data_IF_803358341410
#
_entry.id   IF_803358341410
#
_cell.length_a   1.000
_cell.length_b   1.000
_cell.length_c   1.000
_cell.angle_alpha   90.00
_cell.angle_beta   90.00
_cell.angle_gamma   90.00
#
_symmetry.space_group_name_H-M   'P 1'
#
loop_
_entity.id
_entity.type
_entity.pdbx_description
1 polymer ?
#
# COMPACT_ATOMS: atom_id res chain seq x y z
N UNK A 1 55.24 20.66 -14.15
CA UNK A 1 55.88 18.99 -14.59
C UNK A 1 55.64 18.04 -13.58
N UNK A 2 54.87 17.03 -14.33
CA UNK A 2 54.26 15.63 -13.87
C UNK A 2 55.11 14.67 -13.81
N UNK A 3 54.70 14.11 -12.93
CA UNK A 3 54.46 12.41 -12.46
C UNK A 3 55.68 12.03 -11.06
N UNK A 4 55.09 11.19 -10.68
CA UNK A 4 53.75 9.89 -10.39
C UNK A 4 54.43 8.66 -9.71
N UNK A 5 53.93 7.91 -8.94
CA UNK A 5 53.62 6.70 -8.19
C UNK A 5 53.75 6.75 -6.44
N UNK A 6 52.98 6.43 -6.16
CA UNK A 6 52.32 4.42 -5.78
C UNK A 6 50.80 4.30 -5.02
N UNK A 7 50.40 3.88 -5.65
CA UNK A 7 49.52 3.30 -4.63
C UNK A 7 50.00 2.54 -3.46
N UNK A 8 49.49 2.63 -2.42
CA UNK A 8 49.11 2.04 -0.98
C UNK A 8 47.76 1.35 -0.65
N UNK A 9 47.00 0.57 -1.00
CA UNK A 9 45.49 0.33 -0.48
C UNK A 9 45.42 -0.23 0.76
N UNK A 10 45.44 0.07 1.84
CA UNK A 10 45.08 -0.89 3.02
C UNK A 10 43.69 0.29 4.11
N UNK A 11 42.43 -0.33 4.00
CA UNK A 11 41.65 -0.30 5.23
C UNK A 11 40.60 0.81 5.09
N UNK A 12 39.70 1.09 4.09
CA UNK A 12 38.58 1.72 4.22
C UNK A 12 37.85 0.68 4.96
N UNK A 13 37.74 0.70 6.27
CA UNK A 13 36.48 0.06 6.24
C UNK A 13 35.61 0.21 5.87
N UNK A 14 34.95 -0.39 5.20
CA UNK A 14 33.18 -0.11 4.47
C UNK A 14 32.77 0.52 5.47
N UNK A 15 31.98 1.71 5.70
CA UNK A 15 30.64 2.08 6.54
C UNK A 15 29.58 0.91 6.36
N UNK A 16 29.32 0.39 7.11
CA UNK A 16 28.21 -0.57 6.96
C UNK A 16 27.23 0.22 7.02
N UNK A 17 26.55 -0.13 5.19
CA UNK A 17 25.61 0.57 4.25
C UNK A 17 24.70 -0.15 4.72
N UNK A 18 24.43 -1.34 5.28
CA UNK A 18 23.45 -2.42 5.81
C UNK A 18 22.24 -1.93 6.70
N UNK A 19 22.48 -0.87 7.36
CA UNK A 19 21.89 -0.23 8.33
C UNK A 19 20.44 0.60 7.97
N UNK A 20 20.62 1.09 6.58
CA UNK A 20 19.78 2.07 6.15
C UNK A 20 18.40 1.56 5.78
N UNK A 21 18.39 0.37 5.38
CA UNK A 21 16.79 -0.29 4.76
C UNK A 21 16.06 -0.46 6.18
N UNK A 22 16.74 -1.53 6.79
CA UNK A 22 15.93 -1.50 8.24
C UNK A 22 14.94 -0.71 8.71
N UNK A 23 15.67 0.54 9.01
CA UNK A 23 15.00 2.15 9.58
C UNK A 23 14.15 2.44 9.27
N UNK A 24 13.78 2.72 8.12
CA UNK A 24 12.28 2.60 7.02
C UNK A 24 11.63 1.76 7.05
N UNK A 25 11.83 0.83 8.05
CA UNK A 25 10.75 -0.63 7.91
C UNK A 25 10.03 -0.31 9.33
N UNK A 26 10.77 0.04 10.27
CA UNK A 26 10.24 0.50 11.25
C UNK A 26 9.65 1.42 11.73
N UNK A 27 9.96 2.35 11.59
CA UNK A 27 9.00 3.78 11.64
C UNK A 27 7.90 4.17 10.74
N UNK A 28 7.02 3.16 10.14
CA UNK A 28 5.65 3.66 9.56
C UNK A 28 4.66 2.92 10.17
N UNK A 29 4.16 2.85 12.03
CA UNK A 29 2.77 2.94 12.25
C UNK A 29 1.99 4.59 12.21
N UNK A 30 2.63 5.52 11.32
CA UNK A 30 2.34 6.58 11.57
C UNK A 30 0.88 7.51 10.92
N UNK A 31 0.70 6.72 9.56
CA UNK A 31 -0.11 7.60 9.27
C UNK A 31 -1.49 6.66 8.17
N UNK A 32 -1.91 5.62 8.77
CA UNK A 32 -3.53 5.23 8.33
C UNK A 32 -4.15 6.41 7.62
N UNK A 33 -4.23 6.56 6.75
CA UNK A 33 -4.53 8.34 6.55
C UNK A 33 -5.97 7.65 5.91
N UNK A 34 -7.46 8.11 5.69
CA UNK A 34 -8.58 7.56 4.77
C UNK A 34 -7.95 7.29 3.20
N UNK A 35 -7.01 7.91 2.83
CA UNK A 35 -6.64 7.44 1.61
C UNK A 35 -6.15 6.16 1.24
N UNK A 36 -4.78 5.74 2.45
CA UNK A 36 -4.38 4.44 2.81
C UNK A 36 -5.58 3.26 2.45
N UNK A 37 -6.69 3.54 3.77
CA UNK A 37 -6.94 2.76 3.97
C UNK A 37 -8.14 2.42 3.20
N UNK A 38 -8.63 3.83 2.12
CA UNK A 38 -9.60 3.18 1.15
C UNK A 38 -8.98 2.40 -0.05
N UNK A 39 -8.15 2.74 -0.22
CA UNK A 39 -6.89 2.09 -1.40
C UNK A 39 -6.92 0.15 -1.09
N UNK A 40 -6.89 0.35 0.65
CA UNK A 40 -7.06 -1.28 1.13
C UNK A 40 -8.26 -1.59 0.84
N UNK A 41 -9.08 -1.34 1.02
CA UNK A 41 -10.32 -1.22 1.10
C UNK A 41 -11.06 -1.45 -0.76
N UNK A 42 -10.78 -1.01 -2.08
CA UNK A 42 -10.22 -1.11 -2.89
C UNK A 42 -9.82 -2.05 -3.30
N UNK A 43 -8.86 -2.62 -3.09
CA UNK A 43 -8.22 -3.80 -3.35
C UNK A 43 -8.49 -4.96 -2.89
N UNK A 44 -9.47 -4.84 -1.66
CA UNK A 44 -10.01 -6.21 -1.08
C UNK A 44 -11.26 -6.57 -1.50
N UNK A 45 -11.97 -5.22 -2.12
CA UNK A 45 -13.16 -5.59 -2.82
C UNK A 45 -13.07 -6.28 -4.57
N UNK A 46 -12.27 -5.30 -4.82
CA UNK A 46 -11.35 -5.97 -6.56
C UNK A 46 -10.81 -7.43 -6.03
N UNK A 47 -10.48 -7.62 -5.34
CA UNK A 47 -10.32 -9.32 -5.00
C UNK A 47 -11.28 -10.04 -4.93
N UNK A 48 -12.37 -9.92 -4.32
CA UNK A 48 -13.75 -10.35 -4.13
C UNK A 48 -15.03 -10.51 -5.49
N UNK A 49 -14.41 -9.55 -5.90
CA UNK A 49 -14.98 -9.12 -7.48
C UNK A 49 -14.13 -10.45 -8.33
N UNK A 50 -12.58 -10.05 -8.40
CA UNK A 50 -12.19 -10.92 -9.23
C UNK A 50 -12.28 -12.98 -9.02
N UNK A 51 -12.31 -13.34 -7.58
CA UNK A 51 -12.43 -14.58 -7.12
C UNK A 51 -13.98 -15.18 -7.29
N UNK A 52 -15.07 -13.97 -7.71
CA UNK A 52 -16.29 -14.37 -7.44
C UNK A 52 -16.99 -14.44 -6.73
N UNK A 53 -16.72 -14.32 -5.52
CA UNK A 53 -17.54 -14.04 -4.35
C UNK A 53 -18.36 -13.44 -4.19
N UNK A 54 -18.43 -12.16 -4.85
CA UNK A 54 -19.39 -11.17 -5.13
C UNK A 54 -20.22 -11.51 -6.46
N UNK A 55 -21.41 -11.70 -6.23
CA UNK A 55 -22.35 -12.31 -7.37
C UNK A 55 -22.51 -11.12 -7.91
N UNK A 56 -22.76 -11.48 -9.73
CA UNK A 56 -23.30 -10.32 -10.53
C UNK A 56 -24.72 -9.85 -9.88
N UNK A 57 -24.88 -8.61 -9.62
CA UNK A 57 -25.88 -7.82 -8.92
C UNK A 57 -26.09 -7.63 -7.68
N UNK A 58 -25.34 -8.52 -6.88
CA UNK A 58 -25.30 -8.41 -5.15
C UNK A 58 -24.77 -6.78 -4.90
N UNK A 59 -26.24 -6.87 -3.87
CA UNK A 59 -25.93 -5.45 -3.45
C UNK A 59 -24.74 -5.23 -2.19
N UNK A 60 -24.08 -4.18 -2.69
CA UNK A 60 -22.63 -3.94 -1.53
C UNK A 60 -23.30 -2.88 -0.27
N UNK A 61 -23.42 -3.28 0.19
CA UNK A 61 -23.59 -2.55 1.81
C UNK A 61 -22.72 -2.08 2.55
N UNK A 62 -22.23 -0.60 2.53
CA UNK A 62 -21.23 -0.06 3.16
C UNK A 62 -21.07 -0.47 4.31
N UNK A 63 -22.44 -0.63 4.96
CA UNK A 63 -22.25 -0.92 6.79
C UNK A 63 -21.50 -2.52 6.63
N UNK A 64 -22.27 -3.25 5.70
CA UNK A 64 -21.65 -4.77 5.98
C UNK A 64 -19.94 -4.76 5.49
N UNK A 65 -19.57 -3.89 4.43
CA UNK A 65 -18.24 -3.90 3.99
C UNK A 65 -17.40 -3.28 5.06
N UNK A 66 -17.86 -2.17 5.89
CA UNK A 66 -17.27 -1.76 7.30
C UNK A 66 -17.11 -2.28 8.40
N UNK A 67 -17.73 -3.51 8.33
CA UNK A 67 -17.92 -4.37 9.41
C UNK A 67 -16.64 -5.64 9.38
N UNK A 68 -16.84 -6.19 7.99
CA UNK A 68 -16.48 -6.99 7.48
C UNK A 68 -14.81 -6.69 7.68
N UNK A 69 -14.27 -5.55 7.33
CA UNK A 69 -13.16 -5.17 6.51
C UNK A 69 -12.26 -4.28 7.84
N UNK A 70 -13.17 -4.54 9.43
CA UNK A 70 -12.71 -3.48 10.51
C UNK A 70 -12.64 -2.15 10.55
N UNK A 71 -13.37 -1.29 9.40
CA UNK A 71 -12.93 -0.03 8.84
C UNK A 71 -14.12 0.90 8.68
N UNK A 72 -14.02 2.28 9.01
CA UNK A 72 -14.67 3.44 9.14
C UNK A 72 -15.67 3.44 7.49
N UNK A 73 -16.68 4.13 7.83
CA UNK A 73 -18.12 3.97 6.66
C UNK A 73 -16.90 5.03 5.45
N UNK A 74 -16.46 5.61 5.93
CA UNK A 74 -15.45 6.91 4.70
C UNK A 74 -14.80 6.23 3.65
N UNK A 75 -13.37 5.88 4.13
CA UNK A 75 -13.27 5.06 3.45
C UNK A 75 -13.58 3.71 2.64
N UNK A 76 -14.78 3.35 3.04
CA UNK A 76 -15.82 2.32 2.10
C UNK A 76 -16.20 2.53 0.82
N UNK A 77 -16.88 4.00 1.22
CA UNK A 77 -17.34 5.16 0.54
C UNK A 77 -16.67 5.50 -0.88
N UNK A 78 -15.35 6.13 -0.45
CA UNK A 78 -14.45 5.97 -1.29
C UNK A 78 -14.19 5.34 -2.22
N UNK A 79 -13.11 3.85 -1.74
CA UNK A 79 -13.67 2.89 -2.42
C UNK A 79 -14.59 2.78 -3.32
N UNK A 80 -15.39 2.25 -2.88
CA UNK A 80 -16.62 2.12 -3.78
C UNK A 80 -16.88 3.40 -5.05
N UNK A 81 -17.26 4.25 -4.52
CA UNK A 81 -16.89 5.55 -5.42
C UNK A 81 -16.30 5.11 -6.75
N UNK A 82 -14.90 5.01 -6.24
CA UNK A 82 -13.76 4.45 -7.04
C UNK A 82 -13.63 3.29 -7.79
N UNK A 83 -14.31 2.25 -7.33
CA UNK A 83 -14.83 1.15 -8.12
C UNK A 83 -15.80 1.21 -9.06
N UNK A 84 -16.96 2.34 -8.67
CA UNK A 84 -18.08 2.71 -9.58
C UNK A 84 -17.64 3.16 -10.55
N UNK A 85 -16.29 4.22 -10.81
CA UNK A 85 -15.88 5.19 -11.71
C UNK A 85 -14.96 4.17 -12.89
N UNK A 86 -14.51 2.76 -12.32
CA UNK A 86 -13.91 1.62 -13.35
C UNK A 86 -15.08 0.81 -14.00
N UNK A 87 -16.41 1.38 -13.85
CA UNK A 87 -17.61 0.77 -14.17
C UNK A 87 -17.72 -0.88 -13.62
N UNK A 88 -16.55 -1.27 -12.81
CA UNK A 88 -17.18 -2.98 -12.34
C UNK A 88 -18.66 -2.70 -11.69
N UNK A 89 -18.60 -1.81 -10.76
CA UNK A 89 -20.23 -1.81 -9.93
C UNK A 89 -20.79 -0.18 -10.36
N UNK A 90 -21.91 -0.68 -10.09
CA UNK A 90 -23.09 0.61 -10.06
C UNK A 90 -23.70 1.00 -9.13
N UNK A 91 -24.09 2.25 -8.85
CA UNK A 91 -25.20 2.88 -8.02
C UNK A 91 -26.51 2.19 -7.77
#
# INVERSE_FOLDING_TARGET
MIRSARAEAAGRREPDLSHSEEEIREAAPLLETPQVLSERVYRAVLQMLAQGSLRRGATLRISVLSKALGVSPTPVREALARLAATGLITH
#
